data_IF_990747213505
#
_entry.id   IF_990747213505
#
_cell.length_a   1.000
_cell.length_b   1.000
_cell.length_c   1.000
_cell.angle_alpha   90.00
_cell.angle_beta   90.00
_cell.angle_gamma   90.00
#
_symmetry.space_group_name_H-M   'P 1'
#
loop_
_entity.id
_entity.type
_entity.pdbx_description
1 polymer ?
#
# COMPACT_ATOMS: atom_id res chain seq x y z
N UNK A 1 -4.73 -9.26 17.31
CA UNK A 1 -4.57 -9.39 15.99
C UNK A 1 -3.24 -9.87 15.75
N UNK A 2 -3.06 -10.83 15.19
CA UNK A 2 -1.16 -11.24 15.51
C UNK A 2 -1.15 -10.79 13.81
N UNK A 3 0.26 -10.16 13.40
CA UNK A 3 0.56 -9.80 12.30
C UNK A 3 1.35 -11.29 11.13
N UNK A 4 1.40 -12.25 12.04
CA UNK A 4 1.66 -13.87 11.46
C UNK A 4 0.33 -14.65 10.67
N UNK A 5 -0.77 -13.42 10.51
CA UNK A 5 -2.29 -14.06 9.46
C UNK A 5 -2.06 -14.28 8.03
N UNK A 6 -2.01 -15.62 8.01
CA UNK A 6 -1.30 -16.19 6.10
C UNK A 6 -2.75 -15.19 5.53
N UNK A 7 -3.54 -15.07 6.24
CA UNK A 7 -4.78 -14.04 5.02
C UNK A 7 -3.69 -12.73 4.33
N UNK A 8 -2.58 -12.17 4.98
CA UNK A 8 -2.10 -10.78 4.71
C UNK A 8 -1.49 -10.85 3.31
N UNK A 9 -0.99 -12.53 3.34
CA UNK A 9 0.00 -13.19 2.21
C UNK A 9 -1.00 -13.39 1.00
N UNK A 10 -2.36 -12.92 1.33
CA UNK A 10 -2.87 -13.23 0.15
C UNK A 10 -2.98 -11.94 -0.68
N UNK A 11 -2.98 -11.11 0.01
CA UNK A 11 -3.18 -9.36 -0.14
C UNK A 11 -2.62 -9.01 -1.53
N UNK A 12 -3.00 -9.06 -2.57
CA UNK A 12 -2.33 -9.06 -4.36
C UNK A 12 -2.77 -7.97 -4.60
N UNK A 13 -2.16 -7.10 -5.78
CA UNK A 13 -2.45 -6.06 -6.39
C UNK A 13 -3.36 -6.99 -6.97
N UNK A 14 -4.53 -6.00 -7.37
CA UNK A 14 -5.76 -5.86 -8.07
C UNK A 14 -5.81 -6.34 -9.71
N UNK A 15 -4.61 -5.50 -10.19
CA UNK A 15 -4.04 -5.72 -11.76
C UNK A 15 -2.97 -6.44 -11.94
N UNK A 16 -2.18 -6.13 -11.28
CA UNK A 16 -1.11 -7.58 -11.65
C UNK A 16 -0.47 -8.21 -10.70
N UNK A 17 -1.67 -8.53 -9.94
CA UNK A 17 -1.29 -9.67 -8.87
C UNK A 17 -0.05 -9.85 -7.85
N UNK A 18 0.93 -9.01 -8.28
CA UNK A 18 2.15 -8.73 -7.34
C UNK A 18 1.67 -8.44 -5.82
N UNK A 19 2.34 -8.57 -5.06
CA UNK A 19 2.38 -8.28 -3.67
C UNK A 19 1.66 -7.13 -3.31
N UNK A 20 1.83 -6.55 -1.96
CA UNK A 20 1.99 -5.58 -1.41
C UNK A 20 2.35 -5.11 -0.13
N UNK A 21 2.22 -3.88 -0.13
CA UNK A 21 3.41 -3.76 1.31
C UNK A 21 2.48 -2.38 1.98
N UNK A 22 2.24 -2.84 3.49
CA UNK A 22 1.58 -1.92 4.15
C UNK A 22 2.60 -0.45 4.72
N UNK A 23 1.76 0.37 4.15
CA UNK A 23 2.63 1.99 4.49
C UNK A 23 2.77 2.11 6.19
N UNK A 24 3.54 2.63 6.32
CA UNK A 24 4.32 2.97 7.74
C UNK A 24 2.89 4.17 8.34
N UNK A 25 2.22 3.01 9.26
CA UNK A 25 1.01 3.82 9.33
C UNK A 25 -0.40 3.18 9.39
N UNK A 26 -0.13 1.73 8.52
CA UNK A 26 -1.42 1.26 8.40
C UNK A 26 -2.45 1.47 7.61
N UNK A 27 -2.49 2.67 7.30
CA UNK A 27 -3.76 3.42 6.33
C UNK A 27 -3.70 3.01 5.10
N UNK A 28 -2.72 2.27 4.51
CA UNK A 28 -2.83 2.08 3.01
C UNK A 28 -2.05 0.86 2.53
N UNK A 29 -2.46 0.15 1.57
CA UNK A 29 -1.48 -0.73 0.93
C UNK A 29 -0.83 -0.27 -0.33
N UNK A 30 0.80 -0.87 -0.80
CA UNK A 30 1.50 0.16 -1.94
C UNK A 30 2.16 -1.22 -2.73
N UNK A 31 1.28 -0.84 -4.10
CA UNK A 31 2.05 -1.64 -5.26
C UNK A 31 3.59 -1.10 -5.40
N UNK A 32 4.95 -1.61 -4.91
CA UNK A 32 5.66 -0.78 -5.73
C UNK A 32 6.28 -0.43 -7.26
N UNK A 33 5.64 -1.84 -7.49
CA UNK A 33 6.08 -2.02 -9.36
C UNK A 33 5.08 -1.11 -9.90
N UNK A 34 3.70 -0.85 -9.63
CA UNK A 34 2.59 0.23 -10.37
C UNK A 34 3.03 1.56 -9.65
N UNK A 35 3.67 1.68 -8.51
CA UNK A 35 3.60 3.05 -7.93
C UNK A 35 1.91 3.17 -7.44
N UNK A 36 1.06 2.04 -7.08
CA UNK A 36 -0.46 2.74 -6.55
C UNK A 36 -0.44 2.45 -5.36
N UNK A 37 -1.47 3.18 -4.19
CA UNK A 37 -1.35 3.06 -3.05
C UNK A 37 -3.05 2.53 -3.03
N UNK A 38 -3.60 1.60 -2.06
CA UNK A 38 -5.02 1.42 -1.73
C UNK A 38 -5.13 1.75 -0.60
N UNK A 39 -6.13 2.72 -0.17
CA UNK A 39 -6.59 2.80 1.28
C UNK A 39 -6.77 1.80 1.93
N UNK A 40 -7.29 1.83 3.26
CA UNK A 40 -7.55 0.90 4.27
C UNK A 40 -8.75 2.01 4.68
N UNK A 41 -10.02 1.39 4.83
CA UNK A 41 -11.26 2.13 5.40
C UNK A 41 -11.51 1.11 6.28
N UNK A 42 -11.86 1.79 7.78
CA UNK A 42 -12.68 1.00 8.41
C UNK A 42 -11.52 -0.45 9.03
N UNK A 43 -10.41 -0.68 8.58
CA UNK A 43 -9.64 -1.93 8.32
C UNK A 43 -9.78 -2.56 7.58
N UNK A 44 -10.59 -2.46 6.51
CA UNK A 44 -10.49 -3.46 5.18
C UNK A 44 -9.83 -2.75 3.99
N UNK A 45 -8.81 -3.29 3.70
CA UNK A 45 -8.10 -2.84 2.36
C UNK A 45 -9.15 -2.85 0.98
N UNK A 46 -9.07 -1.32 0.70
CA UNK A 46 -9.63 -1.19 -0.77
C UNK A 46 -9.21 -1.78 -2.17
N UNK A 47 -9.34 -3.23 -2.19
CA UNK A 47 -8.47 -3.88 -3.22
C UNK A 47 -9.26 -3.48 -4.64
N UNK A 48 -9.91 -2.44 -4.78
CA UNK A 48 -10.41 -2.52 -5.88
C UNK A 48 -9.47 -1.81 -7.62
N UNK A 49 -9.54 -1.81 -8.26
CA UNK A 49 -9.07 -1.67 -9.79
C UNK A 49 -9.41 0.22 -9.79
N UNK A 50 -10.18 0.50 -9.25
CA UNK A 50 -10.77 2.07 -9.62
C UNK A 50 -10.30 2.76 -8.04
N UNK A 51 -10.01 1.62 -6.64
CA UNK A 51 -9.72 2.80 -5.74
C UNK A 51 -8.32 2.85 -5.94
N UNK A 52 -7.59 2.58 -6.71
CA UNK A 52 -5.84 2.35 -6.64
C UNK A 52 -5.56 3.72 -6.78
N UNK A 53 -4.85 4.60 -5.99
CA UNK A 53 -4.47 6.18 -6.49
C UNK A 53 -2.37 5.92 -6.55
N UNK A 54 -2.38 6.81 -7.36
CA UNK A 54 -1.05 7.12 -8.09
C UNK A 54 -0.26 7.36 -6.66
N UNK A 55 0.81 6.96 -6.13
CA UNK A 55 2.04 7.73 -5.41
C UNK A 55 2.59 9.07 -5.76
N UNK A 56 2.20 10.26 -4.56
CA UNK A 56 2.89 11.58 -5.09
C UNK A 56 4.45 10.89 -5.63
N UNK A 57 5.15 11.48 -6.99
CA UNK A 57 6.39 10.92 -7.28
C UNK A 57 7.05 12.01 -5.81
N UNK A 58 7.80 11.43 -5.05
CA UNK A 58 8.73 11.32 -4.04
C UNK A 58 9.05 12.82 -4.25
N UNK A 59 8.47 14.11 -3.51
CA UNK A 59 9.07 15.35 -3.09
C UNK A 59 10.40 14.73 -2.68
N UNK A 60 11.43 15.24 -3.21
CA UNK A 60 13.05 15.27 -2.18
C UNK A 60 12.63 15.19 -0.52
N UNK A 61 13.12 14.12 -0.07
CA UNK A 61 12.85 13.93 1.07
C UNK A 61 13.41 15.27 1.70
N UNK A 62 13.04 16.53 3.01
CA UNK A 62 13.85 17.36 3.22
C UNK A 62 15.35 16.70 4.07
N UNK A 63 16.13 17.45 3.45
CA UNK A 63 17.91 16.93 3.82
C UNK A 63 18.01 18.08 4.81
N UNK A 64 17.73 16.23 6.07
CA UNK A 64 17.84 17.10 7.03
C UNK A 64 19.31 17.71 7.71
N UNK A 65 19.56 19.06 7.71
CA UNK A 65 20.45 19.76 7.76
C UNK A 65 21.59 18.93 9.03
N UNK A 66 22.72 19.06 9.02
CA UNK A 66 23.56 19.20 9.62
C UNK A 66 24.86 19.54 9.15
#
# INVERSE_FOLDING_TARGET
MSPDDPLLALLVCPLDKGPLTLLPGGDALVNPRLRLRYPIIDGIPQLLPSSGARLPAAAPAPSEGA
#
